data_IF_237400241124
#
_entry.id   IF_237400241124
#
_cell.length_a   1.000
_cell.length_b   1.000
_cell.length_c   1.000
_cell.angle_alpha   90.00
_cell.angle_beta   90.00
_cell.angle_gamma   90.00
#
_symmetry.space_group_name_H-M   'P 1'
#
loop_
_entity.id
_entity.type
_entity.pdbx_description
1 polymer ?
#
# COMPACT_ATOMS: atom_id res chain seq x y z
N UNK A 1 11.22 -17.34 -24.72
CA UNK A 1 11.19 -16.23 -23.68
C UNK A 1 12.29 -15.73 -23.68
N UNK A 2 12.28 -13.79 -24.10
CA UNK A 2 12.93 -13.38 -24.10
C UNK A 2 13.59 -12.22 -22.26
N UNK A 3 14.89 -12.40 -22.27
CA UNK A 3 15.51 -12.43 -20.68
C UNK A 3 15.34 -10.80 -19.96
N UNK A 4 14.67 -9.88 -20.71
CA UNK A 4 14.60 -8.55 -20.41
C UNK A 4 13.22 -8.70 -20.18
N UNK A 5 12.25 -9.73 -19.89
CA UNK A 5 10.96 -9.76 -19.12
C UNK A 5 11.47 -10.21 -18.08
N UNK A 6 11.16 -9.49 -16.93
CA UNK A 6 11.14 -9.69 -15.50
C UNK A 6 9.30 -9.64 -15.05
N UNK A 7 9.25 -11.29 -14.88
CA UNK A 7 7.80 -11.70 -14.06
C UNK A 7 7.72 -11.57 -12.97
N UNK A 8 6.95 -10.68 -12.29
CA UNK A 8 6.77 -10.36 -10.72
C UNK A 8 5.59 -11.54 -10.34
N UNK A 9 6.18 -12.38 -9.80
CA UNK A 9 5.65 -13.15 -8.60
C UNK A 9 5.05 -13.07 -7.89
N UNK A 10 3.74 -11.78 -7.69
CA UNK A 10 3.31 -11.42 -6.51
C UNK A 10 2.79 -12.91 -5.71
N UNK A 11 1.61 -13.55 -6.08
CA UNK A 11 1.50 -14.49 -5.26
C UNK A 11 2.48 -15.72 -4.86
N UNK A 12 3.82 -15.77 -5.62
CA UNK A 12 4.50 -16.83 -4.54
C UNK A 12 5.18 -16.13 -3.53
N UNK A 13 5.23 -14.68 -3.89
CA UNK A 13 6.01 -14.10 -2.72
C UNK A 13 5.06 -13.76 -1.48
N UNK A 14 4.11 -13.71 -1.70
CA UNK A 14 2.81 -13.82 -0.38
C UNK A 14 2.74 -14.97 -0.04
N UNK A 15 3.04 -16.24 -0.92
CA UNK A 15 2.54 -17.74 0.03
C UNK A 15 3.91 -17.71 0.37
N UNK A 16 4.98 -17.89 0.17
CA UNK A 16 6.34 -17.69 1.33
C UNK A 16 6.57 -16.82 2.16
N UNK A 17 5.91 -15.67 2.49
CA UNK A 17 6.06 -14.84 3.76
C UNK A 17 4.53 -15.42 4.44
N UNK A 18 3.58 -16.15 3.77
CA UNK A 18 2.65 -16.22 4.93
C UNK A 18 3.07 -17.96 5.26
N UNK A 19 3.70 -18.77 4.83
CA UNK A 19 4.22 -19.68 5.49
C UNK A 19 5.62 -19.48 6.21
N UNK A 20 6.56 -18.23 6.42
CA UNK A 20 7.10 -17.98 7.05
C UNK A 20 6.83 -17.33 8.51
N UNK A 21 5.24 -16.51 8.28
CA UNK A 21 4.86 -15.94 9.03
C UNK A 21 3.79 -17.75 10.06
N UNK A 22 3.38 -18.13 9.65
CA UNK A 22 2.99 -19.48 10.57
C UNK A 22 4.24 -19.81 10.90
N UNK A 23 4.84 -20.48 10.33
CA UNK A 23 6.01 -20.99 11.49
C UNK A 23 6.45 -20.19 12.68
N UNK A 24 6.49 -18.60 12.35
CA UNK A 24 7.05 -18.30 13.61
C UNK A 24 5.74 -17.56 14.30
N UNK A 25 4.76 -17.93 14.29
CA UNK A 25 3.45 -17.58 15.40
C UNK A 25 3.21 -16.07 14.85
N UNK A 26 3.80 -15.77 13.54
CA UNK A 26 2.86 -14.34 13.12
C UNK A 26 1.88 -14.44 12.71
N UNK A 27 0.40 -13.70 12.97
CA UNK A 27 -0.66 -13.83 12.29
C UNK A 27 -0.59 -12.73 10.44
N UNK A 28 -0.95 -13.53 9.62
CA UNK A 28 -1.06 -13.21 8.28
C UNK A 28 -2.46 -13.18 7.91
N UNK A 29 -2.45 -11.43 7.36
CA UNK A 29 -4.08 -11.78 6.62
C UNK A 29 -3.26 -11.25 5.43
N UNK A 30 -4.51 -11.26 4.56
CA UNK A 30 -4.43 -10.80 3.15
C UNK A 30 -5.93 -9.52 2.87
N UNK A 31 -5.29 -8.31 2.27
CA UNK A 31 -5.98 -7.61 2.47
C UNK A 31 -6.77 -7.04 0.69
N UNK A 32 -7.91 -6.11 1.02
CA UNK A 32 -7.97 -5.39 -0.53
C UNK A 32 -7.22 -4.87 -1.15
N UNK A 33 -6.07 -4.95 -2.23
CA UNK A 33 -5.17 -4.06 -2.67
C UNK A 33 -5.78 -2.82 -2.84
N UNK A 34 -7.35 -2.68 -3.49
CA UNK A 34 -7.71 -1.54 -4.49
C UNK A 34 -7.32 -0.25 -4.05
N UNK A 35 -7.28 0.42 -4.72
CA UNK A 35 -6.44 2.34 -4.15
C UNK A 35 -5.57 2.49 -3.13
N UNK A 36 -4.69 0.83 -2.48
CA UNK A 36 -4.10 1.40 -1.57
C UNK A 36 -2.87 2.28 -2.00
N UNK A 37 -2.51 3.13 -2.66
CA UNK A 37 -1.40 3.49 -3.46
C UNK A 37 -1.96 4.60 -4.39
N UNK A 38 -3.35 5.17 -4.16
CA UNK A 38 -4.37 6.36 -4.67
C UNK A 38 -4.64 6.57 -3.47
N UNK A 39 -4.72 6.27 -2.47
CA UNK A 39 -5.55 7.38 -1.17
C UNK A 39 -4.58 7.64 -0.26
N UNK A 40 -4.83 9.30 0.09
CA UNK A 40 -3.93 9.29 1.69
C UNK A 40 -3.62 8.72 2.84
N UNK A 41 -2.51 7.92 2.79
CA UNK A 41 -2.80 7.62 4.77
C UNK A 41 -3.15 8.32 5.60
N UNK A 42 -2.96 9.45 5.67
CA UNK A 42 -2.88 10.32 6.55
C UNK A 42 -4.84 10.74 6.79
N UNK A 43 -5.58 11.00 5.57
CA UNK A 43 -6.68 11.69 5.41
C UNK A 43 -7.52 10.53 5.01
N UNK A 44 -7.16 9.98 4.18
CA UNK A 44 -7.92 8.33 3.10
C UNK A 44 -8.63 8.94 2.40
N UNK A 45 -8.44 10.22 1.66
CA UNK A 45 -8.71 10.96 0.58
C UNK A 45 -8.62 10.57 -0.61
N UNK A 46 -8.71 10.63 -1.45
CA UNK A 46 -8.52 9.82 -2.89
C UNK A 46 -8.25 11.24 -3.58
N UNK A 47 -9.56 12.07 -3.94
CA UNK A 47 -9.44 13.42 -4.75
C UNK A 47 -8.39 14.34 -4.51
N UNK A 48 -7.98 14.03 -3.28
CA UNK A 48 -6.80 15.33 -3.31
C UNK A 48 -5.17 14.58 -3.53
N UNK A 49 -5.11 13.50 -3.77
CA UNK A 49 -3.95 12.48 -4.15
C UNK A 49 -3.40 12.33 -4.90
N UNK A 50 -2.01 12.63 -5.67
CA UNK A 50 -1.37 12.55 -6.80
C UNK A 50 -0.45 11.31 -6.11
N UNK A 51 -0.17 10.67 -7.35
CA UNK A 51 1.03 10.10 -7.26
C UNK A 51 1.95 10.38 -8.66
N UNK A 52 3.05 10.54 -8.13
CA UNK A 52 4.22 11.08 -9.67
C UNK A 52 5.31 9.83 -9.43
N UNK A 53 5.27 8.50 -9.65
CA UNK A 53 6.63 7.75 -9.98
C UNK A 53 6.68 7.36 -8.21
N UNK A 54 7.42 7.56 -7.61
CA UNK A 54 8.00 7.33 -6.41
C UNK A 54 7.30 8.46 -4.96
N UNK A 55 7.03 9.85 -6.05
CA UNK A 55 6.35 10.83 -4.78
C UNK A 55 4.80 10.47 -5.05
N UNK A 56 4.50 10.55 -3.67
CA UNK A 56 2.99 10.95 -3.11
C UNK A 56 2.52 11.93 -2.42
N UNK A 57 1.49 12.79 -3.06
CA UNK A 57 1.48 13.84 -2.54
C UNK A 57 -0.34 14.08 -2.64
N UNK A 58 -0.22 14.72 -1.10
CA UNK A 58 -1.74 15.16 -0.67
C UNK A 58 -2.31 16.63 -0.87
N UNK A 59 -3.20 17.27 -0.80
CA UNK A 59 -3.35 18.44 -0.90
C UNK A 59 -4.02 18.79 0.17
N UNK A 60 -4.46 17.75 0.67
CA UNK A 60 -6.13 17.83 1.80
C UNK A 60 -5.54 18.71 3.22
N UNK A 61 -4.80 19.47 2.97
CA UNK A 61 -3.99 19.93 4.41
C UNK A 61 -5.22 20.22 5.25
N UNK A 62 -6.02 21.05 4.98
CA UNK A 62 -7.31 20.76 6.51
C UNK A 62 -7.51 19.62 6.99
N UNK A 63 -7.18 18.67 6.55
CA UNK A 63 -7.57 16.98 7.65
C UNK A 63 -6.36 16.67 7.90
N UNK A 64 -5.24 17.44 7.71
CA UNK A 64 -3.86 16.39 8.15
C UNK A 64 -3.64 17.28 9.17
N UNK A 65 -2.71 16.15 9.90
CA UNK A 65 -1.85 16.60 11.40
C UNK A 65 -1.27 17.92 10.85
N UNK A 66 -1.37 19.38 11.83
CA UNK A 66 -0.08 20.50 11.45
C UNK A 66 -0.37 21.46 10.25
N UNK A 67 -2.34 20.92 9.80
CA UNK A 67 -2.74 22.10 8.45
C UNK A 67 -1.69 22.06 7.12
N UNK A 68 -0.98 21.02 7.02
CA UNK A 68 -0.44 21.19 5.96
C UNK A 68 -0.30 19.90 5.01
N UNK A 69 0.08 20.03 4.17
CA UNK A 69 0.34 19.20 2.36
C UNK A 69 0.96 18.30 3.27
N UNK A 70 1.09 17.17 2.12
CA UNK A 70 1.68 15.73 2.77
C UNK A 70 2.67 15.45 1.38
N UNK A 71 3.81 14.87 2.01
CA UNK A 71 4.49 14.36 0.89
C UNK A 71 5.52 13.10 1.26
N UNK A 72 5.28 12.44 1.06
CA UNK A 72 6.04 11.00 0.74
C UNK A 72 6.07 10.14 -0.06
N UNK A 73 7.22 8.87 0.14
CA UNK A 73 7.03 8.03 -0.52
C UNK A 73 5.93 7.04 -0.94
N UNK A 74 5.79 6.53 -2.38
CA UNK A 74 4.53 6.17 -2.91
C UNK A 74 4.26 5.39 -2.53
N UNK A 75 5.55 4.03 -2.26
CA UNK A 75 5.50 2.62 -1.40
C UNK A 75 5.12 2.54 -0.06
N UNK A 76 5.70 3.39 0.51
CA UNK A 76 5.61 3.77 2.02
C UNK A 76 4.01 4.49 2.44
N UNK A 77 3.53 5.25 1.31
CA UNK A 77 1.93 5.51 1.49
C UNK A 77 0.86 4.37 1.24
N UNK A 78 1.21 3.58 0.41
CA UNK A 78 0.98 2.46 0.28
C UNK A 78 0.71 1.50 0.56
N UNK A 79 1.68 0.88 1.77
CA UNK A 79 1.96 -0.07 2.91
C UNK A 79 1.29 0.51 4.02
N UNK A 80 1.50 2.15 4.33
CA UNK A 80 0.51 2.34 5.44
C UNK A 80 -1.37 2.26 5.22
N UNK A 81 -1.59 2.68 3.49
CA UNK A 81 -2.76 2.45 3.18
C UNK A 81 -3.72 0.60 3.33
N UNK A 82 -2.46 -0.52 3.39
CA UNK A 82 -2.88 -2.01 3.70
C UNK A 82 -3.70 -2.07 5.27
N UNK A 83 -2.79 -0.98 5.93
CA UNK A 83 -3.46 -1.16 7.55
C UNK A 83 -4.95 -1.22 7.51
N UNK A 84 -5.50 -0.11 6.41
CA UNK A 84 -7.44 0.21 6.51
C UNK A 84 -7.66 -0.15 5.82
N UNK A 85 -7.41 -1.73 4.89
CA UNK A 85 -7.97 -2.64 3.76
C UNK A 85 -8.46 -3.46 4.72
N UNK A 86 -10.13 -3.92 3.96
CA UNK A 86 -10.65 -5.04 4.26
C UNK A 86 -10.03 -6.49 3.72
N UNK A 87 -10.21 -6.96 5.08
CA UNK A 87 -9.70 -8.62 4.90
C UNK A 87 -10.52 -9.31 3.84
N UNK A 88 -9.47 -9.89 2.92
CA UNK A 88 -10.12 -10.80 1.77
C UNK A 88 -11.11 -11.95 2.61
N UNK A 89 -11.83 -11.86 2.02
CA UNK A 89 -13.33 -13.26 2.47
C UNK A 89 -12.88 -14.10 1.96
N UNK A 90 -11.64 -15.41 2.37
CA UNK A 90 -11.35 -16.57 2.03
C UNK A 90 -13.00 -17.50 2.23
#
# INVERSE_FOLDING_TARGET
MAFWQTHWLFGRVQNAVELQAYLRGIKFERVDPRDTSQRCSVCGKKKFATRNGKVFTCQNAREHPGRAPVQLDSDLNAARNIMFSQPLKV
#
